data_IF_126519233332
#
_entry.id   IF_126519233332
#
_cell.length_a   1.000
_cell.length_b   1.000
_cell.length_c   1.000
_cell.angle_alpha   90.00
_cell.angle_beta   90.00
_cell.angle_gamma   90.00
#
_symmetry.space_group_name_H-M   'P 1'
#
loop_
_entity.id
_entity.type
_entity.pdbx_description
1 polymer ?
#
# COMPACT_ATOMS: atom_id res chain seq x y z
N UNK A 1 -30.79 -28.74 23.76
CA UNK A 1 -30.79 -27.58 22.31
C UNK A 1 -29.74 -26.44 22.82
N UNK A 2 -29.01 -26.26 22.37
CA UNK A 2 -28.07 -25.03 22.21
C UNK A 2 -26.85 -25.06 22.05
N UNK A 3 -26.36 -26.27 20.88
CA UNK A 3 -25.17 -26.14 20.24
C UNK A 3 -24.68 -25.49 19.22
N UNK A 4 -25.79 -25.16 18.73
CA UNK A 4 -25.78 -24.25 17.35
C UNK A 4 -25.48 -22.68 17.65
N UNK A 5 -26.30 -22.38 18.77
CA UNK A 5 -25.99 -20.56 19.84
C UNK A 5 -24.67 -20.70 20.03
N UNK A 6 -23.86 -21.98 20.64
CA UNK A 6 -22.36 -21.38 20.72
C UNK A 6 -21.70 -21.42 19.40
N UNK A 7 -21.77 -21.49 18.40
CA UNK A 7 -21.29 -21.94 17.45
C UNK A 7 -21.32 -20.59 16.50
N UNK A 8 -22.38 -19.87 16.70
CA UNK A 8 -22.51 -18.78 16.07
C UNK A 8 -21.97 -17.38 16.81
N UNK A 9 -22.09 -17.66 18.23
CA UNK A 9 -21.29 -16.42 18.93
C UNK A 9 -19.62 -16.44 19.03
N UNK A 10 -19.27 -17.31 18.65
CA UNK A 10 -17.80 -18.00 18.58
C UNK A 10 -17.36 -17.63 17.15
N UNK A 11 -18.13 -18.13 16.14
CA UNK A 11 -17.53 -16.91 14.98
C UNK A 11 -17.92 -15.59 14.73
N UNK A 12 -19.15 -14.86 15.31
CA UNK A 12 -18.99 -13.55 15.09
C UNK A 12 -17.90 -12.76 16.29
N UNK A 13 -17.24 -13.14 16.92
CA UNK A 13 -16.43 -13.28 17.96
C UNK A 13 -14.85 -13.17 16.68
N UNK A 14 -14.68 -13.96 15.93
CA UNK A 14 -13.77 -13.93 15.28
C UNK A 14 -14.08 -12.94 14.13
N UNK A 15 -15.27 -12.70 13.05
CA UNK A 15 -15.07 -11.65 12.44
C UNK A 15 -14.82 -10.38 13.10
N UNK A 16 -14.75 -10.36 14.37
CA UNK A 16 -14.86 -8.80 14.94
C UNK A 16 -13.58 -8.55 15.39
N UNK A 17 -12.71 -9.37 15.61
CA UNK A 17 -11.58 -9.50 15.91
C UNK A 17 -10.91 -9.26 14.07
N UNK A 18 -11.34 -9.81 13.61
CA UNK A 18 -10.60 -9.78 11.77
C UNK A 18 -10.52 -8.04 12.01
N UNK A 19 -11.92 -7.16 11.92
CA UNK A 19 -11.52 -5.70 12.16
C UNK A 19 -10.74 -4.64 12.43
N UNK A 20 -9.91 -5.51 13.59
CA UNK A 20 -9.23 -4.91 14.56
C UNK A 20 -7.75 -4.98 14.39
N UNK A 21 -7.23 -5.70 13.09
CA UNK A 21 -6.27 -6.10 12.60
C UNK A 21 -5.34 -4.85 12.51
N UNK A 22 -5.92 -3.75 12.17
CA UNK A 22 -5.64 -2.50 12.18
C UNK A 22 -5.03 -1.60 13.03
N UNK A 23 -3.61 -2.49 13.63
CA UNK A 23 -3.26 -2.37 15.11
C UNK A 23 -2.81 -0.19 14.87
N UNK A 24 -3.24 0.38 16.10
CA UNK A 24 -2.87 1.77 16.06
C UNK A 24 -1.19 1.48 15.96
N UNK A 25 -0.21 1.00 15.22
CA UNK A 25 0.92 1.04 14.71
C UNK A 25 2.06 1.62 13.92
N UNK A 26 1.56 2.87 13.60
CA UNK A 26 2.43 3.70 12.51
C UNK A 26 3.24 4.80 13.82
N UNK A 27 4.03 4.59 14.96
CA UNK A 27 4.55 5.37 15.68
C UNK A 27 5.90 5.84 15.14
N UNK A 28 5.59 6.98 13.48
CA UNK A 28 7.00 6.95 13.47
C UNK A 28 7.05 8.23 12.86
N UNK A 29 7.87 9.48 12.85
CA UNK A 29 8.10 10.65 12.69
C UNK A 29 7.45 10.65 11.30
N UNK A 30 5.90 11.59 11.32
CA UNK A 30 5.67 11.62 9.81
C UNK A 30 6.58 12.17 8.41
N UNK A 31 6.79 13.03 9.27
CA UNK A 31 7.83 13.87 8.63
C UNK A 31 8.90 13.40 7.88
N UNK A 32 10.00 12.73 8.67
CA UNK A 32 10.24 11.23 8.29
C UNK A 32 10.27 10.52 7.27
N UNK A 33 8.56 9.66 7.47
CA UNK A 33 8.49 8.93 6.65
C UNK A 33 8.17 9.29 4.79
N UNK A 34 7.56 10.66 4.76
CA UNK A 34 7.29 11.24 3.67
C UNK A 34 8.78 11.37 2.80
N UNK A 35 9.82 11.84 3.53
CA UNK A 35 11.19 12.17 3.31
C UNK A 35 11.50 11.02 2.59
N UNK A 36 11.24 9.68 3.19
CA UNK A 36 11.80 8.53 2.56
C UNK A 36 11.23 7.64 1.63
N UNK A 37 9.84 8.69 1.15
CA UNK A 37 9.03 7.90 0.25
C UNK A 37 9.43 9.11 -0.86
N UNK A 38 9.40 10.29 -0.62
CA UNK A 38 10.11 11.37 -1.76
C UNK A 38 11.11 10.94 -2.71
N UNK A 39 12.67 10.55 -1.74
CA UNK A 39 13.74 9.80 -1.92
C UNK A 39 13.78 8.59 -2.93
N UNK A 40 12.75 7.68 -2.27
CA UNK A 40 12.31 6.32 -3.20
C UNK A 40 12.25 6.73 -4.46
N UNK A 41 10.75 7.78 -4.38
CA UNK A 41 10.30 8.41 -5.75
C UNK A 41 10.97 9.07 -6.70
N UNK A 42 11.96 10.02 -6.52
CA UNK A 42 13.22 10.29 -7.45
C UNK A 42 13.73 8.90 -7.73
N UNK A 43 14.44 8.31 -7.08
CA UNK A 43 14.74 6.60 -6.91
C UNK A 43 13.87 6.25 -8.15
N UNK A 44 13.48 6.06 -7.96
CA UNK A 44 12.31 5.12 -9.13
C UNK A 44 12.01 6.02 -10.26
N UNK A 45 11.67 7.38 -10.39
CA UNK A 45 11.83 8.02 -11.86
C UNK A 45 13.31 8.25 -12.85
N UNK A 46 14.38 8.11 -11.86
CA UNK A 46 15.37 8.18 -12.39
C UNK A 46 15.95 6.84 -13.05
N UNK A 47 15.08 5.41 -12.26
CA UNK A 47 15.04 4.05 -12.59
C UNK A 47 14.38 4.14 -14.45
N UNK A 48 13.35 4.43 -14.09
CA UNK A 48 12.06 4.91 -15.19
C UNK A 48 12.98 5.20 -16.17
N UNK A 49 13.35 6.34 -16.49
CA UNK A 49 13.87 7.30 -16.79
C UNK A 49 15.13 6.39 -17.83
N UNK A 50 15.84 5.44 -17.26
CA UNK A 50 16.95 4.93 -18.01
C UNK A 50 16.50 3.55 -18.59
N UNK A 51 15.23 3.03 -17.80
CA UNK A 51 14.57 1.51 -18.41
C UNK A 51 13.61 1.80 -19.56
N UNK A 52 12.93 3.04 -19.87
CA UNK A 52 12.09 3.42 -20.97
C UNK A 52 12.22 4.69 -21.26
N UNK A 53 13.12 4.61 -22.67
CA UNK A 53 13.34 5.87 -23.65
C UNK A 53 11.59 6.26 -23.94
N UNK A 54 12.28 7.72 -23.86
CA UNK A 54 10.92 8.64 -23.90
C UNK A 54 10.15 9.11 -22.59
N UNK A 55 10.25 8.24 -21.70
CA UNK A 55 9.68 8.11 -20.25
C UNK A 55 9.64 9.94 -20.16
N UNK A 56 10.54 10.60 -19.89
CA UNK A 56 10.76 12.17 -19.06
C UNK A 56 9.83 12.43 -20.36
N UNK A 57 9.91 12.78 -21.32
CA UNK A 57 8.54 13.71 -22.28
C UNK A 57 7.38 13.24 -21.58
N UNK A 58 7.01 11.74 -21.27
CA UNK A 58 5.53 11.89 -21.31
C UNK A 58 5.25 12.18 -19.99
N UNK A 59 6.33 11.72 -18.70
CA UNK A 59 6.21 12.29 -17.32
C UNK A 59 5.83 13.88 -17.59
N UNK A 60 6.89 15.11 -18.49
CA UNK A 60 6.75 15.88 -18.84
C UNK A 60 5.07 16.59 -19.02
N UNK A 61 4.52 16.25 -20.12
CA UNK A 61 3.53 16.55 -20.37
C UNK A 61 2.03 15.89 -19.34
N UNK A 62 2.62 15.29 -18.66
CA UNK A 62 1.56 14.51 -17.67
C UNK A 62 1.21 16.30 -16.57
N UNK A 63 -0.33 16.15 -16.36
CA UNK A 63 -0.99 16.46 -15.47
C UNK A 63 -0.39 15.98 -13.78
N UNK A 64 -0.14 15.41 -13.68
CA UNK A 64 0.14 14.67 -12.55
C UNK A 64 0.52 13.29 -12.42
N UNK A 65 2.14 12.91 -11.90
CA UNK A 65 2.44 11.52 -12.11
C UNK A 65 2.42 11.12 -10.34
N UNK A 66 0.98 9.83 -10.34
CA UNK A 66 1.78 8.97 -9.14
C UNK A 66 2.54 7.94 -9.17
N UNK A 67 3.32 8.22 -8.37
CA UNK A 67 4.83 7.03 -8.44
C UNK A 67 4.77 6.08 -7.11
N UNK A 68 4.46 4.70 -7.57
CA UNK A 68 4.34 3.46 -6.19
C UNK A 68 6.41 3.22 -6.50
N UNK A 69 7.09 3.35 -5.37
CA UNK A 69 8.68 3.01 -5.63
C UNK A 69 8.46 1.42 -5.36
N UNK A 70 7.62 1.05 -4.47
CA UNK A 70 7.55 0.08 -4.11
C UNK A 70 6.15 -1.08 -3.29
N UNK A 71 6.25 -1.81 -4.12
CA UNK A 71 4.43 -2.70 -3.58
C UNK A 71 4.51 -3.98 -3.21
N UNK A 72 4.05 -4.34 -2.55
CA UNK A 72 3.82 -5.72 -1.80
C UNK A 72 2.50 -6.37 -2.59
N UNK A 73 2.93 -6.99 -3.13
CA UNK A 73 1.74 -8.17 -3.30
C UNK A 73 1.04 -9.22 -2.13
N UNK A 74 -0.25 -8.94 -2.10
CA UNK A 74 -0.64 -9.97 -1.27
C UNK A 74 -2.07 -10.85 -1.65
N UNK A 75 -1.10 -11.96 -2.22
CA UNK A 75 -2.16 -13.61 -2.44
C UNK A 75 -2.02 -13.59 -3.97
N UNK A 76 -2.13 -15.42 -3.95
CA UNK A 76 -1.76 -16.01 -5.17
C UNK A 76 -3.43 -16.18 -5.26
N UNK A 77 -4.86 -15.79 -4.67
CA UNK A 77 -5.74 -16.62 -4.79
C UNK A 77 -7.28 -15.36 -5.34
N UNK A 78 -6.67 -14.32 -4.00
CA UNK A 78 -8.10 -13.28 -4.15
C UNK A 78 -6.78 -11.77 -4.76
N UNK A 79 -5.88 -11.84 -4.93
CA UNK A 79 -4.76 -10.42 -5.77
C UNK A 79 -4.99 -9.31 -5.22
N UNK A 80 -4.74 -9.11 -4.60
CA UNK A 80 -4.49 -7.58 -3.66
C UNK A 80 -3.50 -6.99 -3.70
N UNK A 81 -2.66 -5.98 -3.46
CA UNK A 81 -2.19 -5.23 -3.96
C UNK A 81 -1.78 -3.83 -2.78
N UNK A 82 -0.26 -3.96 -2.36
CA UNK A 82 -0.40 -2.42 -1.25
C UNK A 82 0.88 -1.58 -1.73
N UNK A 83 1.19 -0.28 -1.73
CA UNK A 83 2.39 0.39 -1.77
C UNK A 83 1.73 1.77 -1.13
N UNK A 84 3.04 2.51 -0.80
CA UNK A 84 2.87 3.64 -0.63
C UNK A 84 3.92 4.60 -1.49
N UNK A 85 3.46 5.63 -2.05
CA UNK A 85 3.66 6.20 -3.09
C UNK A 85 3.45 8.06 -2.52
N UNK A 86 3.89 8.99 -4.05
CA UNK A 86 3.66 10.26 -3.67
C UNK A 86 2.90 10.44 -5.01
N UNK A 87 2.41 11.67 -5.28
CA UNK A 87 1.59 12.12 -6.17
C UNK A 87 2.64 13.44 -6.60
N UNK A 88 3.14 13.58 -7.97
CA UNK A 88 4.10 14.51 -8.94
C UNK A 88 3.26 15.66 -9.43
#
# INVERSE_FOLDING_TARGET
MNKRIFLTISAAAVLLAACTTTGPGASGDPAAKRRSIDAAVDSALTKLHSQAPGSRELTAKAKGVLVFPSVVSAGFVVGGSYGEGALR
#
